data_IF_830258583941
#
_entry.id   IF_830258583941
#
_cell.length_a   1.000
_cell.length_b   1.000
_cell.length_c   1.000
_cell.angle_alpha   90.00
_cell.angle_beta   90.00
_cell.angle_gamma   90.00
#
_symmetry.space_group_name_H-M   'P 1'
#
loop_
_entity.id
_entity.type
_entity.pdbx_description
1 polymer ?
#
# COMPACT_ATOMS: atom_id res chain seq x y z
N UNK A 1 7.91 -20.34 -0.48
CA UNK A 1 7.94 -18.97 -1.07
C UNK A 1 8.74 -18.80 -1.81
N UNK A 2 8.47 -17.76 -2.50
CA UNK A 2 8.89 -17.60 -3.58
C UNK A 2 9.73 -16.36 -2.94
N UNK A 3 11.06 -16.56 -3.28
CA UNK A 3 11.86 -15.13 -2.67
C UNK A 3 12.04 -13.95 -3.29
N UNK A 4 11.56 -12.72 -3.09
CA UNK A 4 11.57 -11.65 -3.22
C UNK A 4 12.97 -11.63 -4.02
N UNK A 5 13.19 -11.83 -5.65
CA UNK A 5 14.13 -11.13 -6.51
C UNK A 5 14.85 -9.88 -6.15
N UNK A 6 14.37 -8.94 -5.68
CA UNK A 6 15.16 -7.53 -5.02
C UNK A 6 16.13 -7.28 -3.90
N UNK A 7 16.35 -6.52 -3.83
CA UNK A 7 17.58 -6.45 -2.60
C UNK A 7 16.86 -6.25 -1.80
N UNK A 8 17.36 -6.05 -0.45
CA UNK A 8 17.25 -6.41 1.04
C UNK A 8 16.58 -4.45 1.31
N UNK A 9 15.61 -4.10 1.56
CA UNK A 9 14.67 -3.20 1.72
C UNK A 9 16.02 -2.10 2.04
N UNK A 10 16.79 -2.16 3.38
CA UNK A 10 17.87 -1.20 3.61
C UNK A 10 19.02 -0.93 1.99
N UNK A 11 18.96 -1.71 1.51
CA UNK A 11 19.96 -1.49 0.38
C UNK A 11 19.29 -0.61 -0.96
N UNK A 12 17.87 -0.94 -0.79
CA UNK A 12 17.44 0.52 -1.76
C UNK A 12 16.97 1.57 -1.31
N UNK A 13 17.14 1.43 0.22
CA UNK A 13 16.83 2.87 0.98
C UNK A 13 18.03 3.83 0.78
N UNK A 14 19.28 3.06 1.11
CA UNK A 14 20.96 3.78 0.75
C UNK A 14 20.74 3.33 -0.68
N UNK A 15 20.80 2.93 -2.01
CA UNK A 15 21.18 3.00 -2.95
C UNK A 15 20.09 4.65 -3.68
N UNK A 16 18.97 5.06 -2.97
CA UNK A 16 18.34 5.65 -3.78
C UNK A 16 18.63 7.14 -2.50
N UNK A 17 18.96 6.88 -1.33
CA UNK A 17 19.47 7.68 -0.75
C UNK A 17 18.00 8.27 0.73
N UNK A 18 17.28 7.50 0.40
CA UNK A 18 15.79 7.20 0.50
C UNK A 18 15.87 7.31 2.35
N UNK A 19 15.24 8.58 3.20
CA UNK A 19 15.39 8.47 5.10
C UNK A 19 13.95 8.91 4.65
N UNK A 20 13.54 8.26 6.17
CA UNK A 20 12.42 8.56 7.01
C UNK A 20 12.20 10.17 7.52
N UNK A 21 11.34 10.71 7.11
CA UNK A 21 11.92 12.29 7.32
C UNK A 21 10.16 12.28 8.79
N UNK A 22 10.36 12.97 9.40
CA UNK A 22 9.83 12.76 10.60
C UNK A 22 8.28 14.34 10.51
N UNK A 23 9.34 15.10 9.43
CA UNK A 23 8.12 15.87 9.34
C UNK A 23 7.17 15.67 8.47
N UNK A 24 6.91 14.74 7.64
CA UNK A 24 6.00 13.87 6.95
C UNK A 24 5.51 13.02 7.74
N UNK A 25 5.83 12.61 8.96
CA UNK A 25 5.58 11.35 9.95
C UNK A 25 5.43 10.28 8.79
N UNK A 26 6.71 9.89 8.46
CA UNK A 26 7.14 8.38 7.50
C UNK A 26 8.19 7.55 8.71
N UNK A 27 7.54 6.01 8.62
CA UNK A 27 7.94 5.44 9.51
C UNK A 27 7.94 4.04 8.57
N UNK A 28 9.35 3.22 8.30
CA UNK A 28 9.45 2.28 6.70
C UNK A 28 9.60 1.33 8.08
N UNK A 29 8.86 0.07 7.20
CA UNK A 29 8.79 -1.22 7.99
C UNK A 29 9.68 -1.57 6.72
N UNK A 30 10.84 -2.58 7.54
CA UNK A 30 12.41 -3.11 6.95
C UNK A 30 11.93 -4.49 6.71
N UNK A 31 11.47 -4.90 7.99
CA UNK A 31 11.38 -6.69 8.20
C UNK A 31 10.21 -7.07 7.00
N UNK A 32 10.47 -7.76 6.06
CA UNK A 32 9.45 -8.55 5.33
C UNK A 32 8.67 -9.94 5.94
N UNK A 33 9.15 -10.11 6.91
CA UNK A 33 8.40 -11.35 7.17
C UNK A 33 6.98 -10.51 7.93
N UNK A 34 7.61 -9.35 9.05
CA UNK A 34 6.24 -8.43 9.25
C UNK A 34 5.67 -8.16 8.41
N UNK A 35 5.85 -7.78 7.75
CA UNK A 35 4.94 -7.11 6.23
C UNK A 35 3.98 -8.33 5.75
N UNK A 36 4.42 -9.32 5.84
CA UNK A 36 3.68 -10.70 5.15
C UNK A 36 2.99 -11.29 6.17
N UNK A 37 3.03 -10.73 7.33
CA UNK A 37 1.78 -11.10 7.89
C UNK A 37 1.14 -10.26 7.97
N UNK A 38 1.59 -8.65 8.32
CA UNK A 38 0.65 -7.61 8.12
C UNK A 38 -0.66 -7.44 6.83
N UNK A 39 -0.21 -8.27 5.44
CA UNK A 39 -0.43 -8.52 4.39
C UNK A 39 -1.81 -9.93 4.73
N UNK A 40 -1.24 -10.64 5.57
CA UNK A 40 -1.87 -12.01 5.78
C UNK A 40 -3.09 -11.51 6.51
N UNK A 41 -3.22 -10.76 7.64
CA UNK A 41 -4.14 -10.52 8.37
C UNK A 41 -5.21 -9.35 7.44
N UNK A 42 -4.75 -9.27 6.58
CA UNK A 42 -6.18 -8.81 5.44
C UNK A 42 -6.98 -9.57 4.61
N UNK A 43 -6.68 -10.66 5.21
CA UNK A 43 -7.49 -11.61 4.56
C UNK A 43 -7.13 -12.58 3.57
N UNK A 44 -7.74 -13.16 2.04
CA UNK A 44 -7.37 -13.49 1.33
C UNK A 44 -7.19 -12.30 -0.03
N UNK A 45 -5.95 -11.96 -0.15
CA UNK A 45 -5.31 -10.98 -1.70
C UNK A 45 -5.50 -11.79 -2.96
N UNK A 46 -5.90 -12.99 -2.98
CA UNK A 46 -5.60 -13.75 -4.36
C UNK A 46 -6.78 -13.29 -5.66
N UNK A 47 -7.94 -12.82 -5.03
CA UNK A 47 -9.26 -12.70 -5.53
C UNK A 47 -9.64 -11.02 -5.68
N UNK A 48 -8.99 -10.33 -5.01
CA UNK A 48 -9.31 -8.68 -4.97
C UNK A 48 -7.83 -7.96 -5.51
N UNK A 49 -8.11 -6.54 -5.51
CA UNK A 49 -7.16 -5.36 -5.34
C UNK A 49 -6.94 -5.04 -4.28
N UNK A 50 -5.47 -4.90 -3.97
CA UNK A 50 -5.46 -3.93 -2.72
C UNK A 50 -4.76 -2.65 -3.03
N UNK A 51 -5.67 -2.00 -2.16
CA UNK A 51 -4.72 -0.43 -2.16
C UNK A 51 -4.14 -0.19 -1.19
N UNK A 52 -2.71 0.09 -0.78
CA UNK A 52 -2.25 0.78 -0.09
C UNK A 52 -1.53 2.59 -0.17
N UNK A 53 -1.84 3.28 1.12
CA UNK A 53 -1.61 4.29 0.90
C UNK A 53 0.18 4.74 1.40
N UNK A 54 0.44 5.60 0.61
CA UNK A 54 2.33 6.07 1.00
C UNK A 54 3.05 4.57 1.71
N UNK A 55 3.38 3.84 0.37
CA UNK A 55 4.10 2.40 0.49
C UNK A 55 5.53 2.81 1.02
N UNK A 56 6.26 4.67 0.44
CA UNK A 56 7.44 4.61 0.79
C UNK A 56 8.53 3.64 0.33
N UNK A 57 9.77 3.05 0.50
CA UNK A 57 10.01 2.78 -0.04
C UNK A 57 9.58 1.31 -0.90
N UNK A 58 8.71 0.39 0.09
CA UNK A 58 7.45 -0.41 -0.61
C UNK A 58 8.03 -1.76 -0.07
N UNK A 59 8.04 -1.43 1.36
CA UNK A 59 8.48 -2.74 2.42
C UNK A 59 6.59 -3.15 2.51
N UNK A 60 6.01 -2.89 2.85
CA UNK A 60 4.64 -3.42 2.91
C UNK A 60 4.11 -3.89 1.75
N UNK A 61 4.17 -3.28 0.63
CA UNK A 61 3.92 -3.49 -0.87
C UNK A 61 4.95 -4.58 -1.38
N UNK A 62 5.83 -5.28 -1.31
CA UNK A 62 6.87 -5.87 -1.48
C UNK A 62 5.70 -7.27 -0.35
N UNK A 63 5.90 -7.26 0.71
CA UNK A 63 5.11 -8.00 1.69
C UNK A 63 3.61 -8.54 1.25
N UNK A 64 2.85 -7.65 0.31
CA UNK A 64 1.61 -7.69 0.00
C UNK A 64 1.38 -8.92 -1.59
N UNK A 65 2.61 -8.59 -2.23
CA UNK A 65 3.05 -9.03 -3.61
C UNK A 65 3.57 -10.28 -3.04
N UNK A 66 4.39 -10.44 -2.23
CA UNK A 66 4.71 -12.15 -1.74
C UNK A 66 3.84 -12.98 -1.17
N UNK A 67 2.63 -12.27 -0.73
CA UNK A 67 1.87 -13.25 0.21
C UNK A 67 0.54 -13.03 -1.02
N UNK A 68 0.46 -13.02 -2.16
CA UNK A 68 -0.02 -13.69 -3.75
C UNK A 68 -1.64 -12.64 -3.51
N UNK A 69 -0.76 -11.47 -3.40
CA UNK A 69 -2.07 -10.24 -3.69
C UNK A 69 -2.17 -10.19 -5.34
N UNK A 70 -3.18 -10.84 -5.86
CA UNK A 70 -3.46 -10.66 -7.22
C UNK A 70 -3.34 -9.16 -7.85
N UNK A 71 -3.52 -8.16 -7.18
CA UNK A 71 -2.89 -6.76 -7.67
C UNK A 71 -2.95 -6.01 -6.96
N UNK A 72 -1.94 -4.97 -6.66
CA UNK A 72 -1.91 -3.87 -5.48
C UNK A 72 -1.42 -2.28 -6.36
N UNK A 73 -2.04 -1.57 -6.02
CA UNK A 73 -2.36 -0.01 -6.07
C UNK A 73 -1.89 0.77 -5.13
N UNK A 74 -0.52 1.50 -5.23
CA UNK A 74 0.05 1.90 -4.86
C UNK A 74 -0.34 3.93 -4.76
N UNK A 75 -0.81 4.46 -3.88
CA UNK A 75 -0.76 6.01 -4.10
C UNK A 75 0.29 6.49 -3.04
N UNK A 76 1.40 7.35 -3.86
CA UNK A 76 2.16 7.90 -3.20
C UNK A 76 2.75 9.44 -3.76
N UNK A 77 2.11 10.20 -2.52
CA UNK A 77 2.46 11.46 -2.55
C UNK A 77 3.95 12.41 -2.79
N UNK A 78 5.21 11.22 -2.08
CA UNK A 78 6.38 11.77 -2.43
C UNK A 78 7.50 11.19 -3.35
N UNK A 79 7.46 12.12 -4.58
CA UNK A 79 8.48 11.24 -5.76
C UNK A 79 9.66 10.90 -5.22
N UNK A 80 10.28 11.04 -4.44
CA UNK A 80 11.51 10.22 -4.01
C UNK A 80 11.63 9.03 -3.86
N UNK A 81 10.03 8.24 -3.76
CA UNK A 81 10.32 6.73 -3.46
C UNK A 81 9.71 6.24 -4.88
N UNK A 82 9.50 6.95 -6.04
CA UNK A 82 8.89 6.58 -7.34
C UNK A 82 9.83 5.63 -8.10
N UNK A 83 11.39 5.75 -7.78
CA UNK A 83 12.17 4.97 -8.34
C UNK A 83 12.27 3.84 -7.68
N UNK A 84 12.57 3.63 -6.49
CA UNK A 84 12.42 2.23 -5.77
C UNK A 84 10.75 1.26 -5.77
N UNK A 85 9.69 1.84 -5.89
CA UNK A 85 8.34 1.72 -6.65
C UNK A 85 8.34 0.43 -8.14
N UNK A 86 9.12 1.64 -8.82
CA UNK A 86 9.67 1.15 -10.23
C UNK A 86 10.00 -0.05 -10.55
N UNK A 87 11.31 -0.12 -9.41
CA UNK A 87 12.11 -1.34 -9.67
C UNK A 87 11.36 -2.81 -9.12
N UNK A 88 10.17 -2.41 -7.67
CA UNK A 88 9.38 -3.71 -7.31
C UNK A 88 8.60 -3.88 -8.51
N UNK A 89 7.62 -2.49 -9.31
CA UNK A 89 6.77 -3.10 -10.31
C UNK A 89 7.53 -4.17 -11.60
N UNK A 90 8.78 -3.88 -12.05
CA UNK A 90 9.43 -4.76 -12.80
C UNK A 90 9.79 -5.96 -11.98
N UNK A 91 9.73 -6.27 -11.30
CA UNK A 91 10.26 -7.50 -10.71
C UNK A 91 8.56 -8.09 -10.37
N UNK A 92 7.53 -7.37 -10.67
CA UNK A 92 5.97 -7.75 -10.33
C UNK A 92 5.57 -7.60 -11.46
N UNK A 93 5.68 -7.87 -12.63
CA UNK A 93 5.09 -7.10 -13.63
C UNK A 93 3.54 -7.35 -13.64
N UNK A 94 2.73 -6.06 -14.23
CA UNK A 94 1.31 -6.59 -14.32
C UNK A 94 0.59 -6.48 -13.00
N UNK A 95 0.68 -6.93 -11.85
CA UNK A 95 0.72 -7.14 -10.20
C UNK A 95 0.33 -5.33 -9.43
N UNK A 96 1.39 -4.49 -10.05
CA UNK A 96 1.93 -3.44 -9.10
C UNK A 96 1.45 -2.02 -10.23
N UNK A 97 0.48 -1.33 -9.74
CA UNK A 97 0.30 0.16 -10.02
C UNK A 97 0.82 1.53 -9.32
N UNK A 98 1.39 2.32 -10.04
CA UNK A 98 1.92 3.24 -8.95
C UNK A 98 1.24 4.51 -9.55
N UNK A 99 0.35 5.24 -8.17
CA UNK A 99 -0.65 6.59 -8.34
C UNK A 99 0.23 7.43 -7.69
N UNK A 100 0.88 8.05 -8.83
CA UNK A 100 1.77 9.50 -7.63
C UNK A 100 0.42 10.56 -7.56
N UNK A 101 0.22 10.55 -6.11
CA UNK A 101 -0.92 11.49 -5.63
C UNK A 101 -0.96 12.09 -4.53
N UNK A 102 -1.65 12.81 -3.81
CA UNK A 102 -2.53 13.15 -2.36
C UNK A 102 -3.84 11.79 -2.37
N UNK A 103 -3.23 11.10 -1.20
CA UNK A 103 -4.50 10.71 -0.74
C UNK A 103 -5.44 10.69 -0.33
N UNK A 104 -5.38 12.23 0.15
CA UNK A 104 -6.43 13.27 0.84
C UNK A 104 -7.49 13.15 -0.09
N UNK A 105 -7.36 13.48 -1.60
CA UNK A 105 -8.18 14.10 -2.59
C UNK A 105 -8.09 12.73 -3.65
N UNK A 106 -7.75 11.61 -3.53
CA UNK A 106 -7.91 10.22 -4.18
C UNK A 106 -8.81 9.17 -3.72
N UNK A 107 -10.36 9.29 -3.99
CA UNK A 107 -10.64 8.40 -3.31
C UNK A 107 -11.17 6.99 -3.50
N UNK A 108 -10.23 5.70 -2.90
CA UNK A 108 -10.30 4.38 -3.44
C UNK A 108 -11.17 3.62 -4.15
N UNK A 109 -11.99 4.16 -4.42
CA UNK A 109 -13.28 3.61 -5.40
C UNK A 109 -12.81 4.38 -6.88
N UNK A 110 -12.25 5.32 -6.77
CA UNK A 110 -11.75 5.95 -8.09
C UNK A 110 -10.79 5.13 -8.56
N UNK A 111 -9.93 4.17 -8.26
CA UNK A 111 -8.52 3.74 -8.04
C UNK A 111 -8.75 2.31 -9.18
N UNK A 112 -9.83 1.85 -8.49
CA UNK A 112 -10.21 0.13 -9.01
C UNK A 112 -12.22 0.22 -9.47
N UNK A 113 -12.38 -0.83 -10.59
CA UNK A 113 -13.76 -1.48 -10.44
C UNK A 113 -13.91 -2.63 -10.11
N UNK A 114 -12.83 -3.00 -9.65
CA UNK A 114 -13.30 -4.18 -9.08
C UNK A 114 -12.83 -4.33 -7.28
N UNK A 115 -13.59 -5.21 -6.67
CA UNK A 115 -13.93 -5.30 -4.98
C UNK A 115 -12.06 -5.16 -4.35
N UNK A 116 -12.09 -4.37 -3.55
CA UNK A 116 -10.73 -4.10 -2.84
C UNK A 116 -10.99 -4.13 -1.39
N UNK A 117 -9.41 -4.52 -0.74
CA UNK A 117 -9.33 -4.37 0.48
C UNK A 117 -8.22 -2.86 0.55
N UNK A 118 -7.85 -2.27 1.88
CA UNK A 118 -7.42 -1.32 2.45
C UNK A 118 -5.97 -2.28 2.93
N UNK A 119 -4.92 -1.94 2.63
CA UNK A 119 -3.92 -2.49 3.77
C UNK A 119 -2.83 -1.20 3.40
N UNK A 120 -2.72 -0.91 4.86
CA UNK A 120 -1.69 0.60 4.67
C UNK A 120 -1.13 0.47 6.06
N UNK A 121 0.37 0.98 6.03
CA UNK A 121 0.64 1.75 7.07
C UNK A 121 0.41 3.17 7.22
N UNK A 122 -0.47 3.44 7.56
CA UNK A 122 -0.20 5.01 6.97
C UNK A 122 0.27 5.87 8.07
N UNK A 123 0.29 7.31 7.55
CA UNK A 123 1.39 8.60 7.92
C UNK A 123 0.74 8.68 8.69
N UNK A 124 1.04 9.00 10.58
CA UNK A 124 0.33 9.22 11.42
C UNK A 124 -0.53 11.19 11.16
N UNK A 125 0.36 11.94 10.51
CA UNK A 125 -0.51 13.17 9.91
C UNK A 125 -1.31 13.37 9.77
N UNK A 126 -1.80 11.89 8.78
CA UNK A 126 -3.01 11.77 7.65
C UNK A 126 -4.25 10.59 8.13
N UNK A 127 -3.78 10.04 8.94
CA UNK A 127 -4.12 8.32 9.46
C UNK A 127 -5.51 8.62 9.54
N UNK A 128 -6.06 9.28 10.61
CA UNK A 128 -7.06 9.77 10.70
C UNK A 128 -8.37 10.01 10.03
N UNK A 129 -7.98 11.53 9.42
CA UNK A 129 -9.13 11.93 8.73
C UNK A 129 -9.08 10.92 7.14
N UNK A 130 -8.25 10.15 6.96
CA UNK A 130 -8.15 9.04 5.62
C UNK A 130 -9.38 7.66 5.93
N UNK A 131 -8.71 7.25 7.18
CA UNK A 131 -9.35 6.29 8.24
C UNK A 131 -11.12 6.62 8.28
N UNK A 132 -11.43 7.89 8.95
CA UNK A 132 -13.05 8.65 8.93
C UNK A 132 -13.26 8.52 7.74
N UNK A 133 -12.63 8.98 6.78
CA UNK A 133 -13.26 9.57 5.18
C UNK A 133 -13.74 8.41 4.64
N UNK A 134 -12.62 7.19 4.80
CA UNK A 134 -12.90 6.11 3.83
C UNK A 134 -14.35 5.16 4.45
N UNK A 135 -14.30 5.17 5.92
CA UNK A 135 -15.91 4.65 6.19
C UNK A 135 -17.04 4.96 6.04
N UNK A 136 -16.47 6.95 6.00
CA UNK A 136 -18.02 7.46 6.04
C UNK A 136 -18.37 7.46 4.19
N UNK A 137 -16.95 7.68 3.60
CA UNK A 137 -17.78 6.99 2.12
C UNK A 137 -17.94 5.97 1.55
N UNK A 138 -17.51 4.97 2.19
CA UNK A 138 -18.28 3.56 2.12
C UNK A 138 -19.62 2.89 2.87
N UNK A 139 -20.22 3.47 3.75
CA UNK A 139 -21.34 3.60 4.22
C UNK A 139 -22.30 4.37 3.72
N UNK A 140 -23.02 3.99 2.75
CA UNK A 140 -24.79 4.44 1.92
C UNK A 140 -25.55 4.21 2.50
N UNK A 141 -26.83 5.10 3.25
CA UNK A 141 -28.05 4.31 3.76
C UNK A 141 -28.48 3.04 4.24
N UNK A 142 -27.02 2.66 5.39
CA UNK A 142 -27.00 1.66 5.98
C UNK A 142 -26.82 0.71 5.20
N UNK A 143 -25.91 0.89 4.12
CA UNK A 143 -25.29 -0.36 3.78
C UNK A 143 -23.55 -0.26 3.18
N UNK A 144 -22.74 -0.90 3.48
CA UNK A 144 -21.43 -0.85 2.63
C UNK A 144 -21.26 -0.66 1.43
N UNK A 145 -20.59 0.37 0.84
CA UNK A 145 -19.93 0.45 -0.58
C UNK A 145 -19.90 -1.45 -0.82
N UNK A 146 -20.38 -2.04 -2.27
CA UNK A 146 -19.87 -3.66 -2.54
C UNK A 146 -18.79 -3.84 -3.00
N UNK A 147 -18.04 -2.71 -3.20
CA UNK A 147 -16.61 -2.96 -3.85
C UNK A 147 -15.83 -2.87 -2.46
N UNK A 148 -16.00 -2.37 -1.06
CA UNK A 148 -15.37 -2.38 0.03
C UNK A 148 -15.20 -3.46 0.80
N UNK A 149 -14.19 -3.95 0.90
CA UNK A 149 -14.25 -5.23 0.96
C UNK A 149 -13.49 -5.39 2.60
N UNK A 150 -12.51 -4.66 2.89
CA UNK A 150 -12.21 -4.48 4.46
C UNK A 150 -11.08 -3.31 4.54
N UNK A 151 -10.49 -3.43 5.50
CA UNK A 151 -9.44 -1.67 5.90
C UNK A 151 -8.47 -2.99 7.01
N UNK A 152 -7.39 -2.51 7.14
CA UNK A 152 -6.23 -3.03 7.48
C UNK A 152 -5.41 -1.67 7.73
N UNK A 153 -5.28 -1.46 8.99
CA UNK A 153 -4.12 -0.07 9.04
C UNK A 153 -3.45 -0.36 10.18
N UNK A 154 -2.08 0.17 9.94
CA UNK A 154 -1.42 0.27 11.32
C UNK A 154 -0.76 1.83 11.48
#
# INVERSE_FOLDING_TARGET
>A
MPDDALPPLRNVIASYNLRAERKFSQNFILDLNLTQRIARAGGDLSECTVIEIGPGPGGLTRGLLMSGARKVIVVEADARFLPALEDIKTAYPDRLEIVQGDAMKTAPDSLTEEPYRIISNLPYNIATPLFTGWLENSWHEGEWAPRFLSMTCM
#
